data_IF_463768831895
#
_entry.id   IF_463768831895
#
_cell.length_a   1.000
_cell.length_b   1.000
_cell.length_c   1.000
_cell.angle_alpha   90.00
_cell.angle_beta   90.00
_cell.angle_gamma   90.00
#
_symmetry.space_group_name_H-M   'P 1'
#
loop_
_entity.id
_entity.type
_entity.pdbx_description
1 polymer ?
#
# COMPACT_ATOMS: atom_id res chain seq x y z
N UNK A 1 -11.14 -15.88 0.24
CA UNK A 1 -10.05 -15.25 0.16
C UNK A 1 -9.02 -16.23 1.02
N UNK A 2 -7.54 -15.58 1.00
CA UNK A 2 -6.52 -16.15 1.75
C UNK A 2 -6.32 -15.21 3.35
N UNK A 3 -6.32 -15.26 4.23
CA UNK A 3 -6.01 -14.54 5.42
C UNK A 3 -4.97 -14.52 6.12
N UNK A 4 -4.09 -14.16 5.87
CA UNK A 4 -2.67 -14.21 6.95
C UNK A 4 -2.63 -13.68 8.65
N UNK A 5 -3.31 -12.51 9.00
CA UNK A 5 -4.10 -12.31 10.25
C UNK A 5 -4.65 -11.10 10.02
N UNK A 6 -5.53 -10.90 11.35
CA UNK A 6 -6.13 -10.00 11.61
C UNK A 6 -6.11 -8.95 12.85
N UNK A 7 -5.55 -8.25 12.91
CA UNK A 7 -5.80 -7.16 14.42
C UNK A 7 -7.19 -6.57 14.47
N UNK A 8 -7.59 -6.47 15.76
CA UNK A 8 -8.77 -6.22 15.90
C UNK A 8 -8.58 -4.75 16.46
N UNK A 9 -7.84 -3.63 16.53
CA UNK A 9 -7.57 -2.73 16.83
C UNK A 9 -6.27 -2.10 16.07
N UNK A 10 -6.52 -0.85 15.63
CA UNK A 10 -5.48 -0.53 14.99
C UNK A 10 -5.67 0.92 15.03
N UNK A 11 -4.43 2.09 15.90
CA UNK A 11 -4.66 3.47 15.63
C UNK A 11 -3.93 4.41 14.96
N UNK A 12 -3.01 3.34 13.93
CA UNK A 12 -1.91 4.11 12.96
C UNK A 12 -2.30 3.32 11.56
N UNK A 13 -3.07 2.33 11.11
CA UNK A 13 -3.35 2.28 9.76
C UNK A 13 -4.08 3.08 8.94
N UNK A 14 -4.87 3.74 9.35
CA UNK A 14 -5.81 5.12 8.81
C UNK A 14 -5.69 6.12 9.67
N UNK A 15 -5.15 7.20 8.95
CA UNK A 15 -5.12 8.56 9.73
C UNK A 15 -6.45 8.77 10.44
N UNK A 16 -6.67 9.09 12.03
CA UNK A 16 -7.36 9.69 12.49
C UNK A 16 -8.62 8.24 12.36
N UNK A 17 -8.67 7.60 12.64
CA UNK A 17 -9.81 6.47 12.03
C UNK A 17 -9.30 5.00 12.56
N UNK A 18 -10.02 4.79 14.22
CA UNK A 18 -9.76 3.60 14.52
C UNK A 18 -10.10 2.27 13.58
N UNK A 19 -9.09 1.16 13.53
CA UNK A 19 -9.36 -0.02 12.20
C UNK A 19 -9.37 -1.08 12.43
N UNK A 20 -10.21 -2.10 12.24
CA UNK A 20 -9.94 -3.41 12.66
C UNK A 20 -9.00 -3.94 11.10
N UNK A 21 -7.85 -4.02 11.06
CA UNK A 21 -6.91 -4.62 10.30
C UNK A 21 -6.96 -6.27 9.33
N UNK A 22 -6.94 -6.54 8.09
CA UNK A 22 -7.35 -6.98 7.57
C UNK A 22 -5.88 -7.57 7.02
N UNK A 23 -5.27 -8.72 7.19
CA UNK A 23 -3.76 -9.30 6.41
C UNK A 23 -4.16 -10.26 5.20
N UNK A 24 -4.32 -9.76 3.84
CA UNK A 24 -4.48 -11.06 2.81
C UNK A 24 -3.19 -11.84 2.90
N UNK A 25 -3.19 -13.13 2.60
CA UNK A 25 -1.68 -14.16 2.21
C UNK A 25 -1.57 -13.73 1.01
N UNK A 26 -0.37 -13.67 0.07
CA UNK A 26 0.00 -14.17 -0.90
C UNK A 26 0.43 -12.59 -1.33
N UNK A 27 1.71 -12.27 -2.33
CA UNK A 27 1.95 -11.17 -2.79
C UNK A 27 2.71 -11.80 -4.42
N UNK A 28 1.96 -10.81 -5.71
CA UNK A 28 2.93 -10.81 -6.76
C UNK A 28 3.98 -10.17 -6.71
N UNK A 29 4.40 -9.23 -5.68
CA UNK A 29 5.81 -8.83 -5.65
C UNK A 29 6.94 -9.47 -4.35
N UNK A 30 8.05 -9.26 -4.60
CA UNK A 30 9.03 -9.42 -3.52
C UNK A 30 9.94 -8.76 -2.74
N UNK A 31 9.37 -7.33 -2.57
CA UNK A 31 9.85 -6.30 -2.07
C UNK A 31 11.22 -6.64 -1.23
N UNK A 32 12.82 -5.92 -0.78
CA UNK A 32 13.66 -6.85 -0.21
C UNK A 32 13.17 -6.11 1.15
N UNK A 33 12.31 -4.86 1.06
CA UNK A 33 11.95 -3.97 2.73
C UNK A 33 10.65 -4.31 3.18
N UNK A 34 9.86 -5.38 2.76
CA UNK A 34 8.75 -5.77 2.70
C UNK A 34 8.86 -6.34 4.38
N UNK A 35 7.94 -5.75 5.25
CA UNK A 35 7.80 -5.83 7.10
C UNK A 35 7.21 -7.27 6.62
N UNK A 36 6.37 -7.46 5.84
CA UNK A 36 5.38 -9.01 5.97
C UNK A 36 5.81 -9.77 5.02
N UNK A 37 7.17 -9.99 5.00
CA UNK A 37 7.67 -11.04 4.30
C UNK A 37 7.60 -12.61 4.24
N UNK A 38 6.91 -13.07 5.38
CA UNK A 38 6.46 -14.05 5.75
C UNK A 38 4.93 -14.29 4.97
N UNK A 39 4.35 -13.40 4.74
CA UNK A 39 2.78 -13.74 4.14
C UNK A 39 3.03 -13.29 2.20
N UNK A 40 4.10 -13.37 1.75
CA UNK A 40 4.59 -12.92 0.38
C UNK A 40 3.61 -14.40 0.09
N UNK A 41 4.29 -15.67 0.40
CA UNK A 41 4.11 -17.13 -0.67
C UNK A 41 2.68 -17.05 -1.03
N UNK A 42 2.04 -17.37 -2.31
CA UNK A 42 0.92 -17.97 -2.12
C UNK A 42 0.10 -18.56 -1.74
N UNK A 43 0.51 -19.16 -0.80
CA UNK A 43 -0.02 -20.31 0.14
C UNK A 43 -0.47 -20.15 1.63
N UNK A 44 -0.14 -18.62 1.87
CA UNK A 44 0.02 -18.01 2.58
C UNK A 44 -0.83 -17.66 3.83
N UNK A 45 -1.35 -18.11 5.08
CA UNK A 45 -2.60 -17.69 5.78
C UNK A 45 -3.66 -19.34 5.69
N UNK A 46 -4.66 -18.54 6.37
CA UNK A 46 -5.97 -19.63 5.60
C UNK A 46 -6.88 -18.83 5.31
N UNK A 47 -7.17 -20.18 4.61
CA UNK A 47 -8.53 -19.85 3.07
C UNK A 47 -10.04 -19.59 4.06
N UNK A 48 -10.79 -18.09 3.56
CA UNK A 48 -12.04 -17.87 4.57
C UNK A 48 -12.84 -17.52 3.88
N UNK A 49 -14.27 -17.50 3.96
CA UNK A 49 -15.15 -17.03 2.95
C UNK A 49 -15.09 -15.76 3.59
N UNK A 50 -16.47 -14.93 2.63
CA UNK A 50 -16.74 -13.69 3.30
C UNK A 50 -17.33 -13.66 4.19
N UNK A 51 -18.03 -14.56 4.77
CA UNK A 51 -19.34 -14.61 5.75
C UNK A 51 -18.06 -14.54 7.11
N UNK A 52 -17.39 -15.18 6.77
CA UNK A 52 -16.09 -15.60 8.01
C UNK A 52 -15.51 -14.80 8.08
N UNK A 53 -14.83 -14.24 7.16
CA UNK A 53 -14.12 -12.60 7.71
C UNK A 53 -14.78 -11.26 7.90
N UNK A 54 -16.13 -11.46 7.30
CA UNK A 54 -17.06 -10.12 8.34
C UNK A 54 -17.43 -10.30 10.06
N UNK A 55 -17.86 -12.09 10.18
CA UNK A 55 -18.02 -12.39 11.23
C UNK A 55 -16.82 -12.08 12.32
N UNK A 56 -15.37 -12.82 11.98
CA UNK A 56 -14.16 -11.97 12.73
C UNK A 56 -14.21 -10.58 13.24
N UNK A 57 -14.39 -9.73 12.18
CA UNK A 57 -13.83 -8.10 11.91
C UNK A 57 -14.73 -7.30 12.73
N UNK A 58 -16.34 -7.77 12.72
CA UNK A 58 -17.45 -6.66 12.90
C UNK A 58 -17.59 -7.18 14.70
N UNK A 59 -17.83 -6.04 15.41
CA UNK A 59 -18.22 -6.43 16.73
C UNK A 59 -17.18 -5.68 17.55
N UNK A 60 -16.14 -5.26 16.88
CA UNK A 60 -14.66 -4.56 17.72
C UNK A 60 -14.93 -2.94 17.37
N UNK A 61 -14.83 -2.42 18.53
CA UNK A 61 -15.18 -1.23 18.64
C UNK A 61 -14.08 -0.21 18.14
N UNK A 62 -14.55 0.00 16.64
CA UNK A 62 -13.83 0.83 15.25
C UNK A 62 -14.51 1.25 15.05
N UNK A 63 -14.08 2.08 14.16
CA UNK A 63 -15.03 3.10 12.86
C UNK A 63 -14.62 2.89 11.62
N UNK A 64 -13.77 1.70 11.11
CA UNK A 64 -13.44 1.29 10.19
C UNK A 64 -12.43 0.20 9.97
N UNK A 65 -12.20 -0.33 8.84
CA UNK A 65 -11.47 -1.81 8.08
C UNK A 65 -10.70 -1.20 7.35
N UNK A 66 -9.05 -1.73 7.94
CA UNK A 66 -7.88 -1.86 6.62
C UNK A 66 -7.93 -2.93 6.24
N UNK A 67 -8.01 -3.32 4.74
CA UNK A 67 -7.58 -4.24 4.12
C UNK A 67 -5.92 -4.26 3.45
N UNK A 68 -4.90 -5.20 4.11
CA UNK A 68 -3.66 -4.97 3.38
C UNK A 68 -3.61 -6.41 3.75
N UNK A 69 -1.99 -6.51 3.72
CA UNK A 69 -1.26 -7.68 3.88
C UNK A 69 -0.15 -7.65 2.96
N UNK A 70 0.15 -9.09 2.04
CA UNK A 70 0.57 -9.39 1.12
C UNK A 70 0.13 -8.28 -0.22
N UNK A 71 -0.63 -8.87 -1.12
CA UNK A 71 -1.50 -7.74 -2.06
C UNK A 71 -2.50 -8.09 -2.01
N UNK A 72 -3.64 -7.10 -1.48
CA UNK A 72 -5.31 -7.58 -1.90
C UNK A 72 -5.63 -8.26 -2.84
N UNK A 73 -5.51 -7.00 -4.03
CA UNK A 73 -6.24 -7.20 -5.32
C UNK A 73 -5.40 -8.42 -6.11
N UNK A 74 -4.59 -9.32 -6.06
CA UNK A 74 -4.27 -10.56 -6.04
C UNK A 74 -5.64 -11.64 -6.00
N UNK A 75 -6.33 -11.18 -4.81
CA UNK A 75 -7.81 -11.73 -4.74
C UNK A 75 -9.25 -11.96 -5.75
N UNK A 76 -9.89 -12.83 -6.09
CA UNK A 76 -10.82 -12.45 -7.36
C UNK A 76 -11.65 -11.99 -6.29
N UNK A 77 -12.07 -12.53 -5.17
CA UNK A 77 -13.58 -12.55 -4.17
C UNK A 77 -13.02 -11.02 -3.03
N UNK A 78 -11.89 -10.17 -3.40
CA UNK A 78 -11.85 -9.10 -2.96
C UNK A 78 -12.62 -8.11 -3.15
N UNK A 79 -13.54 -7.53 -4.20
CA UNK A 79 -14.55 -6.71 -4.03
C UNK A 79 -15.71 -7.41 -3.36
N UNK A 80 -15.91 -8.99 -3.34
CA UNK A 80 -17.14 -8.94 -2.87
C UNK A 80 -17.08 -9.03 -0.91
N UNK A 81 -15.24 -8.85 -0.58
CA UNK A 81 -15.10 -8.86 0.74
C UNK A 81 -15.52 -7.33 1.23
N UNK A 82 -15.05 -6.39 0.21
CA UNK A 82 -15.46 -4.92 0.50
C UNK A 82 -16.50 -4.71 0.54
N UNK A 83 -17.54 -4.99 -0.43
CA UNK A 83 -19.11 -4.77 -0.60
C UNK A 83 -19.27 -5.30 1.19
N UNK A 84 -19.06 -6.27 1.16
CA UNK A 84 -19.91 -6.77 2.93
C UNK A 84 -19.23 -6.24 4.00
N UNK A 85 -18.14 -5.87 3.83
CA UNK A 85 -17.77 -4.83 5.69
C UNK A 85 -17.92 -3.40 4.79
N UNK A 86 -18.48 -2.88 3.78
CA UNK A 86 -19.03 -1.63 3.32
C UNK A 86 -20.42 -1.27 3.87
N UNK A 87 -21.29 -2.56 4.04
CA UNK A 87 -22.54 -2.80 4.08
C UNK A 87 -22.50 -2.61 5.64
N UNK A 88 -21.61 -2.71 6.86
CA UNK A 88 -21.59 -2.03 8.06
C UNK A 88 -21.88 -0.70 8.48
N UNK A 89 -21.47 0.12 7.43
CA UNK A 89 -21.80 1.67 6.99
C UNK A 89 -20.49 2.45 7.70
N UNK A 90 -19.41 1.38 8.26
CA UNK A 90 -18.01 1.72 8.66
C UNK A 90 -16.85 1.93 7.34
N UNK A 91 -16.39 3.17 7.88
CA UNK A 91 -14.94 3.55 6.93
C UNK A 91 -14.17 2.10 5.97
N UNK A 92 -13.82 2.04 4.87
CA UNK A 92 -13.27 0.93 4.25
C UNK A 92 -11.87 1.76 3.36
N UNK A 93 -11.11 1.36 4.00
CA UNK A 93 -9.40 1.86 3.25
C UNK A 93 -8.92 0.43 2.83
N UNK A 94 -8.24 0.34 2.19
CA UNK A 94 -7.30 -0.78 1.04
C UNK A 94 -6.00 -0.05 0.94
N UNK A 95 -5.20 -0.61 1.54
CA UNK A 95 -3.61 -1.11 1.27
C UNK A 95 -3.56 -1.41 -0.19
N UNK A 96 -2.69 -1.08 -1.05
CA UNK A 96 -2.45 -1.73 -2.46
C UNK A 96 -1.08 -0.95 -3.29
N UNK A 97 -0.75 -1.76 -3.97
CA UNK A 97 0.30 -1.52 -4.58
C UNK A 97 0.15 -1.35 -6.21
N UNK A 98 -1.46 -1.60 -6.61
CA UNK A 98 -2.07 -1.62 -7.61
C UNK A 98 -1.39 -2.40 -9.18
N UNK A 99 -0.99 -3.63 -8.90
CA UNK A 99 -0.74 -4.24 -10.17
C UNK A 99 -1.87 -5.14 -11.03
N UNK A 100 -3.02 -4.79 -9.70
CA UNK A 100 -3.93 -5.48 -10.40
C UNK A 100 -5.46 -4.60 -10.59
N UNK A 101 -5.19 -4.01 -11.88
CA UNK A 101 -6.23 -2.70 -11.74
C UNK A 101 -7.58 -3.07 -12.19
N UNK A 102 -7.75 -4.11 -12.91
CA UNK A 102 -9.32 -4.67 -13.17
C UNK A 102 -9.86 -4.88 -11.59
N UNK A 103 -9.19 -5.58 -10.81
CA UNK A 103 -9.73 -5.58 -9.40
C UNK A 103 -10.05 -4.64 -8.53
N UNK A 104 -8.98 -3.89 -9.07
CA UNK A 104 -9.10 -2.41 -8.44
C UNK A 104 -10.20 -1.54 -8.55
N UNK A 105 -10.34 -1.66 -10.04
CA UNK A 105 -12.02 -1.21 -10.74
C UNK A 105 -13.05 -1.32 -10.02
N UNK A 106 -12.77 -2.68 -9.55
CA UNK A 106 -14.74 -3.13 -9.19
C UNK A 106 -14.19 -3.09 -7.65
N UNK A 107 -13.08 -2.68 -6.92
CA UNK A 107 -13.01 -2.31 -5.36
C UNK A 107 -14.03 -0.85 -5.43
N UNK A 108 -13.52 0.02 -5.87
CA UNK A 108 -13.58 1.65 -6.08
C UNK A 108 -15.34 2.03 -5.42
N UNK A 109 -16.49 1.16 -5.65
CA UNK A 109 -17.75 1.40 -5.48
C UNK A 109 -17.71 1.15 -3.33
N UNK A 110 -16.91 0.36 -3.27
CA UNK A 110 -16.77 0.54 -1.59
C UNK A 110 -15.35 0.56 -0.76
N UNK A 111 -15.04 1.65 -1.22
CA UNK A 111 -13.62 2.67 -0.69
C UNK A 111 -14.12 3.42 -0.08
N UNK A 112 -13.80 4.13 0.89
CA UNK A 112 -13.51 5.56 0.85
C UNK A 112 -12.43 6.62 1.05
N UNK A 113 -10.98 5.04 1.18
CA UNK A 113 -9.68 5.64 1.06
C UNK A 113 -8.70 4.54 0.70
N UNK A 114 -7.58 5.04 -0.27
CA UNK A 114 -6.44 3.76 -0.52
C UNK A 114 -5.29 4.28 -0.09
N UNK A 115 -4.25 3.77 0.26
CA UNK A 115 -3.14 3.80 0.41
C UNK A 115 -2.18 3.29 -0.41
N UNK A 116 -1.80 4.00 -1.17
CA UNK A 116 -1.07 3.41 -2.66
C UNK A 116 0.52 3.46 -2.69
N UNK A 117 0.69 2.21 -2.51
CA UNK A 117 2.60 2.03 -2.19
C UNK A 117 3.28 2.12 -3.77
N UNK A 118 3.52 3.45 -4.34
CA UNK A 118 4.38 3.54 -5.23
C UNK A 118 6.16 3.00 -5.15
N UNK A 119 6.29 1.86 -5.22
CA UNK A 119 7.73 0.81 -4.83
C UNK A 119 8.82 1.42 -5.27
N UNK A 120 8.90 2.37 -6.25
CA UNK A 120 9.84 2.81 -7.17
C UNK A 120 9.40 3.87 -8.18
N UNK A 121 10.45 4.82 -9.12
CA UNK A 121 10.00 5.05 -10.32
C UNK A 121 10.40 4.25 -11.10
N UNK A 122 9.59 4.17 -12.43
CA UNK A 122 9.20 3.69 -13.78
C UNK A 122 10.90 2.47 -14.19
N UNK A 123 11.90 3.16 -14.27
CA UNK A 123 13.45 3.30 -14.55
C UNK A 123 13.90 1.95 -13.54
N UNK A 124 13.38 1.79 -12.30
CA UNK A 124 13.72 0.77 -11.75
C UNK A 124 12.83 -0.38 -11.14
N UNK A 125 11.24 0.32 -10.96
CA UNK A 125 10.01 -0.58 -10.82
C UNK A 125 10.21 -1.86 -10.14
N UNK A 126 10.90 -2.77 -11.60
CA UNK A 126 11.03 -4.15 -11.52
C UNK A 126 11.96 -4.63 -10.46
N UNK A 127 13.21 -3.87 -10.59
CA UNK A 127 14.58 -4.33 -9.67
C UNK A 127 13.94 -4.32 -8.42
N UNK A 128 13.27 -3.14 -7.65
CA UNK A 128 12.39 -2.56 -6.46
C UNK A 128 11.48 -3.85 -5.81
N UNK A 129 10.39 -4.12 -6.83
CA UNK A 129 9.89 -5.22 -6.87
C UNK A 129 9.62 -6.22 -6.91
N UNK A 130 11.07 -6.92 -7.71
CA UNK A 130 11.75 -7.84 -8.08
C UNK A 130 11.09 -8.93 -8.72
N UNK A 131 9.98 -8.24 -9.92
CA UNK A 131 8.76 -9.36 -10.77
C UNK A 131 9.87 -9.38 -12.01
N UNK A 132 9.51 -10.71 -12.23
CA UNK A 132 9.59 -11.16 -13.80
C UNK A 132 9.23 -10.58 -14.96
N UNK A 133 8.19 -9.42 -14.74
CA UNK A 133 7.23 -8.92 -16.03
C UNK A 133 7.63 -7.24 -15.65
N UNK A 134 7.34 -6.32 -16.60
CA UNK A 134 7.80 -4.76 -15.58
C UNK A 134 5.79 -4.78 -15.45
N UNK A 135 5.41 -4.40 -14.37
CA UNK A 135 4.82 -4.05 -13.52
C UNK A 135 3.74 -2.28 -13.66
N UNK A 136 4.83 -1.49 -14.53
CA UNK A 136 4.33 -0.28 -14.26
C UNK A 136 3.37 0.05 -14.98
N UNK A 137 2.87 -0.13 -16.26
CA UNK A 137 2.05 0.27 -17.04
C UNK A 137 0.38 -0.15 -16.00
N UNK A 138 0.48 -1.32 -15.44
CA UNK A 138 -0.61 -1.68 -14.61
C UNK A 138 -0.90 -0.83 -13.16
N UNK A 139 0.58 -0.05 -12.75
CA UNK A 139 0.17 0.44 -11.71
C UNK A 139 -0.33 1.79 -12.38
N UNK A 140 0.51 2.01 -12.93
CA UNK A 140 -0.31 3.44 -14.22
C UNK A 140 -1.98 3.39 -14.10
N UNK A 141 -2.15 2.17 -14.62
CA UNK A 141 -3.92 2.12 -14.79
C UNK A 141 -4.07 2.58 -13.65
N UNK A 142 -3.88 1.63 -12.43
CA UNK A 142 -4.41 1.96 -11.19
C UNK A 142 -4.32 3.00 -10.47
N UNK A 143 -3.45 3.79 -10.70
CA UNK A 143 -2.95 5.41 -10.63
C UNK A 143 -4.63 6.31 -11.05
N UNK A 144 -4.39 6.35 -12.02
CA UNK A 144 -5.21 6.82 -13.13
C UNK A 144 -6.59 6.43 -12.82
N UNK A 145 -7.00 5.21 -12.42
CA UNK A 145 -8.73 4.68 -11.93
C UNK A 145 -8.98 5.56 -10.06
N UNK A 146 -7.86 5.74 -9.74
CA UNK A 146 -7.71 6.72 -8.52
C UNK A 146 -8.15 7.81 -8.84
N UNK A 147 -7.19 9.17 -9.40
CA UNK A 147 -6.89 9.49 -9.44
C UNK A 147 -8.61 10.59 -10.26
N UNK A 148 -9.12 9.50 -10.93
CA UNK A 148 -10.36 9.71 -11.70
C UNK A 148 -11.69 9.50 -10.71
N UNK A 149 -11.53 8.93 -9.48
CA UNK A 149 -12.40 8.53 -8.76
C UNK A 149 -12.84 9.41 -7.63
N UNK A 150 -13.91 8.81 -6.67
CA UNK A 150 -14.38 9.93 -5.79
C UNK A 150 -13.65 9.22 -4.23
N UNK A 151 -12.68 8.43 -4.12
CA UNK A 151 -12.29 7.52 -3.48
C UNK A 151 -11.32 8.22 -2.88
N UNK A 152 -10.92 8.78 -1.56
CA UNK A 152 -9.49 9.18 -1.16
C UNK A 152 -8.49 8.76 -1.28
N UNK A 153 -7.48 9.15 -2.44
CA UNK A 153 -6.43 8.72 -3.18
C UNK A 153 -4.66 9.38 -2.26
N UNK A 154 -4.37 8.39 -1.59
CA UNK A 154 -2.70 8.42 -0.53
C UNK A 154 -1.61 8.02 -1.01
N UNK A 155 -1.18 8.79 -2.36
CA UNK A 155 0.01 7.61 -2.92
C UNK A 155 1.43 7.79 -1.39
N UNK A 156 2.02 7.07 -1.49
CA UNK A 156 3.43 6.72 -0.33
C UNK A 156 4.37 5.55 -1.30
N UNK A 157 5.35 5.97 -0.69
CA UNK A 157 6.89 5.48 -0.87
C UNK A 157 7.99 5.18 0.58
N UNK A 158 8.26 3.69 0.77
CA UNK A 158 8.59 3.68 1.35
C UNK A 158 10.43 3.98 1.28
N UNK A 159 11.21 4.71 2.08
CA UNK A 159 12.23 5.19 1.33
C UNK A 159 13.12 4.46 2.23
N UNK A 160 14.24 3.71 1.29
CA UNK A 160 15.75 3.64 2.01
C UNK A 160 16.65 4.17 1.53
N UNK A 161 17.42 4.78 1.77
CA UNK A 161 19.29 5.11 0.96
C UNK A 161 19.96 3.94 0.42
N UNK A 162 20.08 2.57 0.96
CA UNK A 162 20.15 2.03 -0.21
C UNK A 162 19.37 1.18 -1.11
N UNK A 163 17.99 1.72 -1.21
CA UNK A 163 17.64 1.47 -2.59
C UNK A 163 16.85 2.56 -3.66
N UNK A 164 16.44 3.38 -3.13
CA UNK A 164 16.02 4.87 -3.86
C UNK A 164 17.23 5.94 -3.31
N UNK A 165 17.00 6.72 -4.05
CA UNK A 165 17.77 8.30 -4.19
C UNK A 165 16.77 9.31 -3.89
N UNK A 166 17.33 10.50 -3.38
CA UNK A 166 16.15 11.38 -3.72
C UNK A 166 15.67 11.80 -5.05
N UNK A 167 16.93 11.75 -6.01
CA UNK A 167 16.92 11.36 -7.60
C UNK A 167 15.15 10.91 -7.84
N UNK A 168 14.93 9.52 -7.47
CA UNK A 168 14.13 8.50 -7.79
C UNK A 168 12.78 8.96 -7.12
N UNK A 169 12.84 10.00 -5.77
CA UNK A 169 11.29 10.00 -5.51
C UNK A 169 11.09 11.46 -5.75
N UNK A 170 11.69 12.31 -6.61
CA UNK A 170 11.78 13.47 -7.82
C UNK A 170 11.07 12.95 -8.60
N UNK A 171 11.43 11.68 -9.15
CA UNK A 171 10.91 11.11 -10.58
C UNK A 171 9.58 10.23 -10.38
N UNK A 172 9.45 9.62 -8.92
CA UNK A 172 7.42 9.22 -8.85
C UNK A 172 6.93 10.81 -8.07
N UNK A 173 7.15 11.98 -7.83
CA UNK A 173 6.49 13.17 -8.11
C UNK A 173 6.19 13.53 -10.06
N UNK A 174 7.24 13.67 -10.13
CA UNK A 174 6.37 13.91 -11.54
C UNK A 174 5.89 12.83 -12.31
N UNK A 175 5.56 11.67 -12.10
CA UNK A 175 5.19 10.62 -12.97
C UNK A 175 3.85 10.79 -11.76
N UNK A 176 3.44 11.55 -10.96
CA UNK A 176 2.13 11.49 -9.87
C UNK A 176 1.70 12.80 -10.69
N UNK A 177 2.47 14.28 -10.54
CA UNK A 177 2.46 15.60 -11.39
C UNK A 177 1.85 14.96 -13.06
N UNK A 178 2.11 14.22 -13.66
CA UNK A 178 1.71 13.86 -15.54
C UNK A 178 0.73 12.74 -15.47
N UNK A 179 0.39 12.75 -14.72
CA UNK A 179 -1.11 11.72 -13.81
C UNK A 179 -2.18 12.84 -13.69
N UNK A 180 -1.51 14.03 -13.53
CA UNK A 180 -2.62 14.87 -13.29
C UNK A 180 -3.11 14.96 -11.57
N UNK A 181 -2.31 14.10 -10.90
CA UNK A 181 -2.56 14.09 -9.13
C UNK A 181 -2.01 15.46 -8.48
N UNK A 182 -3.30 15.70 -7.51
CA UNK A 182 -3.04 16.77 -6.76
C UNK A 182 -3.15 16.69 -5.37
N UNK A 183 -2.35 17.27 -4.54
CA UNK A 183 -2.37 16.53 -2.92
C UNK A 183 -0.94 16.33 -2.13
N UNK A 184 -1.31 15.62 -1.64
CA UNK A 184 -0.17 14.95 -0.28
C UNK A 184 0.25 13.43 -0.57
N UNK A 185 1.60 13.50 -1.37
CA UNK A 185 2.23 12.61 -1.21
C UNK A 185 3.36 11.77 -0.20
N UNK A 186 2.68 10.82 0.37
CA UNK A 186 3.86 10.24 1.52
C UNK A 186 5.44 9.88 1.12
N UNK A 187 6.32 10.01 1.69
CA UNK A 187 7.51 9.42 2.50
C UNK A 187 8.29 9.25 3.35
N UNK A 188 7.93 7.65 3.61
CA UNK A 188 8.16 6.90 4.99
C UNK A 188 8.84 6.26 5.27
N UNK A 189 10.27 6.48 6.22
CA UNK A 189 11.13 5.75 5.95
C UNK A 189 11.29 3.96 6.19
N UNK A 190 12.42 3.90 5.37
CA UNK A 190 12.44 1.85 5.89
C UNK A 190 12.68 1.69 7.72
N UNK A 191 11.75 1.03 8.22
CA UNK A 191 11.64 0.40 9.49
C UNK A 191 12.25 -0.75 9.28
N UNK A 192 13.59 -1.28 10.41
CA UNK A 192 14.05 -2.67 10.17
C UNK A 192 12.97 -3.25 11.30
N UNK A 193 12.28 -3.95 11.06
CA UNK A 193 11.22 -5.17 11.65
C UNK A 193 11.84 -6.55 11.63
N UNK A 194 10.69 -6.99 12.83
CA UNK A 194 11.03 -8.56 12.49
C UNK A 194 10.64 -9.45 10.91
N UNK A 195 9.54 -8.63 10.74
CA UNK A 195 9.12 -8.89 9.41
C UNK A 195 9.85 -9.18 7.70
N UNK A 196 10.87 -8.30 8.25
CA UNK A 196 12.08 -7.90 7.13
C UNK A 196 12.49 -9.41 7.23
N UNK A 197 13.38 -9.91 5.97
CA UNK A 197 14.21 -11.08 5.62
C UNK A 197 15.27 -10.55 6.41
N UNK A 198 16.05 -11.29 7.23
CA UNK A 198 16.93 -11.59 7.73
C UNK A 198 18.42 -10.91 6.77
N UNK A 199 18.39 -11.82 5.53
CA UNK A 199 19.41 -11.77 4.13
C UNK A 199 19.31 -10.46 3.85
N UNK A 200 18.15 -9.26 3.86
CA UNK A 200 17.56 -7.85 3.34
C UNK A 200 18.32 -7.04 4.29
N UNK A 201 17.81 -7.02 5.70
CA UNK A 201 18.06 -6.73 6.68
C UNK A 201 19.89 -6.08 6.94
N UNK A 202 20.91 -7.26 6.30
CA UNK A 202 22.31 -6.74 6.02
C UNK A 202 22.70 -5.92 5.63
N UNK A 203 21.76 -5.63 4.45
CA UNK A 203 22.26 -3.94 3.82
C UNK A 203 21.40 -3.26 3.70
N UNK A 204 20.13 -3.12 3.79
CA UNK A 204 19.40 -2.19 4.24
C UNK A 204 19.60 -1.02 5.62
N UNK A 205 19.79 0.12 5.05
CA UNK A 205 19.64 1.13 6.41
C UNK A 205 18.38 1.61 6.19
N UNK A 206 18.47 2.64 7.77
CA UNK A 206 17.11 3.08 8.17
C UNK A 206 17.76 4.55 8.07
N UNK A 207 16.97 5.05 6.95
CA UNK A 207 17.58 6.37 6.21
C UNK A 207 17.50 7.87 7.18
N UNK A 208 18.79 8.60 7.29
CA UNK A 208 18.43 10.08 8.05
C UNK A 208 17.44 10.86 7.08
N UNK A 209 16.06 11.90 7.94
CA UNK A 209 15.44 12.78 7.31
C UNK A 209 16.59 13.67 6.38
N UNK A 210 17.27 14.03 6.90
CA UNK A 210 18.41 15.13 6.37
C UNK A 210 18.74 14.66 5.24
N UNK A 211 18.72 13.53 4.49
CA UNK A 211 19.07 13.10 3.27
C UNK A 211 17.62 13.17 1.84
N UNK A 212 17.05 13.38 2.59
CA UNK A 212 15.50 13.41 1.63
C UNK A 212 14.85 15.43 1.81
N UNK A 213 14.84 15.92 3.07
CA UNK A 213 14.20 17.28 3.38
C UNK A 213 14.43 18.21 2.06
N UNK A 214 16.14 18.09 2.07
CA UNK A 214 16.55 19.36 1.06
C UNK A 214 15.91 18.93 -0.27
N UNK A 215 15.66 17.52 -0.39
CA UNK A 215 15.43 17.81 -1.89
C UNK A 215 14.00 17.39 -2.05
N UNK A 216 13.12 17.06 -1.28
CA UNK A 216 11.89 17.21 -1.39
C UNK A 216 11.02 18.73 -1.23
N UNK A 217 11.49 19.74 -0.81
CA UNK A 217 11.41 21.01 -1.30
C UNK A 217 10.91 21.25 -2.87
N UNK A 218 9.64 21.79 -2.46
CA UNK A 218 9.67 22.57 -4.19
C UNK A 218 9.70 21.58 -5.33
N UNK A 219 9.15 20.77 -5.56
CA UNK A 219 9.37 19.56 -6.26
C UNK A 219 8.29 19.92 -7.49
N UNK A 220 7.06 19.80 -7.11
CA UNK A 220 5.85 20.73 -7.73
C UNK A 220 4.87 21.18 -7.11
N UNK A 221 4.30 22.23 -7.70
CA UNK A 221 3.22 23.19 -7.70
C UNK A 221 1.85 23.18 -6.77
N UNK A 222 1.69 21.34 -7.47
CA UNK A 222 0.39 20.70 -6.82
C UNK A 222 0.80 19.50 -6.22
N UNK A 223 1.98 19.47 -6.16
CA UNK A 223 1.92 18.23 -4.75
C UNK A 223 2.53 18.30 -3.75
N UNK A 224 2.23 18.51 -2.65
CA UNK A 224 3.02 18.43 -1.01
C UNK A 224 3.38 17.07 -0.86
N UNK A 225 4.85 17.06 -0.93
CA UNK A 225 5.74 16.07 -0.14
C UNK A 225 5.62 16.02 1.04
N UNK A 226 4.67 15.12 2.22
CA UNK A 226 5.09 14.95 3.37
C UNK A 226 6.04 14.14 4.22
N UNK A 227 7.28 14.03 4.88
CA UNK A 227 7.97 13.41 5.17
C UNK A 227 7.32 12.86 6.29
N UNK A 228 6.99 11.26 6.39
CA UNK A 228 7.16 10.49 8.05
C UNK A 228 8.40 9.74 8.22
N UNK A 229 8.54 10.21 9.56
CA UNK A 229 9.59 9.38 9.64
C UNK A 229 9.32 8.61 11.09
N UNK A 230 9.87 7.74 11.23
CA UNK A 230 9.11 7.11 12.63
C UNK A 230 10.82 6.45 13.53
#
# INVERSE_FOLDING_TARGET
MRIASIIDISLVDVPGIPVTVIFTGGCNFDCPYCQNAEIIPHDSGIEMSVEEIVQKTTGNLVDGFCVTGGEPTIHQDLPEVLKALKSTGLHVNLNTQGSVPSILEKCLPFLDSVWFDIKAPPAIYTRISRTTADPWSKVVDSMKLLISSDVEFWPRTTFTGSLLSPADIKAIVHELDDLGFSGEYVVQNYVASSGVRQSEKAYLQVPDISELEPATRDMSDSIDVRLEWR
#
